data_IF_277800720255
#
_entry.id   IF_277800720255
#
_cell.length_a   1.000
_cell.length_b   1.000
_cell.length_c   1.000
_cell.angle_alpha   90.00
_cell.angle_beta   90.00
_cell.angle_gamma   90.00
#
_symmetry.space_group_name_H-M   'P 1'
#
loop_
_entity.id
_entity.type
_entity.pdbx_description
1 polymer ?
#
# COMPACT_ATOMS: atom_id res chain seq x y z
N UNK A 1 -6.19 -1.04 36.18
CA UNK A 1 -7.28 -2.85 35.98
C UNK A 1 -8.45 -1.84 35.61
N UNK A 2 -8.83 -1.23 34.23
CA UNK A 2 -9.93 -0.62 34.13
C UNK A 2 -10.98 -1.71 34.08
N UNK A 3 -11.78 -1.77 34.62
CA UNK A 3 -12.51 -2.59 34.30
C UNK A 3 -14.02 -2.42 32.92
N UNK A 4 -14.08 -2.96 32.33
CA UNK A 4 -15.09 -2.67 30.74
C UNK A 4 -16.23 -2.83 31.72
N UNK A 5 -16.92 -1.78 31.23
CA UNK A 5 -18.35 -1.81 31.49
C UNK A 5 -19.16 -2.84 30.90
N UNK A 6 -20.75 -3.14 31.61
CA UNK A 6 -21.26 -4.43 31.22
C UNK A 6 -21.75 -4.01 29.46
N UNK A 7 -22.09 -2.84 29.60
CA UNK A 7 -22.38 -2.60 27.60
C UNK A 7 -21.32 -2.89 26.79
N UNK A 8 -19.76 -2.49 26.89
CA UNK A 8 -18.95 -2.83 26.26
C UNK A 8 -18.39 -4.38 26.08
N UNK A 9 -18.75 -4.97 27.57
CA UNK A 9 -18.79 -6.38 27.63
C UNK A 9 -20.17 -7.26 26.43
N UNK A 10 -21.05 -6.77 26.55
CA UNK A 10 -22.20 -7.02 25.37
C UNK A 10 -22.11 -6.94 23.83
N UNK A 11 -21.17 -5.27 23.90
CA UNK A 11 -20.86 -5.18 22.58
C UNK A 11 -19.84 -6.04 21.93
N UNK A 12 -18.49 -6.26 22.67
CA UNK A 12 -17.61 -7.50 22.04
C UNK A 12 -18.07 -8.81 21.96
N UNK A 13 -19.00 -8.80 23.06
CA UNK A 13 -19.83 -10.51 23.05
C UNK A 13 -20.70 -10.95 21.60
N UNK A 14 -21.37 -9.59 21.14
CA UNK A 14 -21.88 -9.20 20.12
C UNK A 14 -20.94 -9.49 18.65
N UNK A 15 -19.85 -9.21 18.55
CA UNK A 15 -18.89 -8.56 17.57
C UNK A 15 -17.98 -10.22 17.15
N UNK A 16 -17.87 -10.69 18.52
CA UNK A 16 -16.93 -12.00 18.32
C UNK A 16 -18.20 -12.68 18.09
N UNK A 17 -19.46 -13.15 18.16
CA UNK A 17 -20.30 -13.92 17.62
C UNK A 17 -20.59 -13.98 16.45
N UNK A 18 -20.34 -12.79 15.76
CA UNK A 18 -20.49 -12.68 14.12
C UNK A 18 -19.16 -13.40 13.91
N UNK A 19 -17.71 -13.13 14.14
CA UNK A 19 -16.93 -13.93 13.68
C UNK A 19 -16.87 -15.19 13.70
N UNK A 20 -17.46 -15.88 14.89
CA UNK A 20 -17.47 -16.72 14.98
C UNK A 20 -19.14 -17.77 14.72
N UNK A 21 -19.70 -17.16 13.78
CA UNK A 21 -20.98 -17.45 13.45
C UNK A 21 -21.23 -18.66 11.75
N UNK A 22 -19.73 -18.22 10.94
CA UNK A 22 -19.71 -19.76 9.94
C UNK A 22 -18.32 -19.70 9.65
N UNK A 23 -18.21 -20.98 9.54
CA UNK A 23 -16.54 -21.62 9.60
C UNK A 23 -15.61 -20.43 8.36
N UNK A 24 -16.94 -20.14 7.22
CA UNK A 24 -16.28 -19.14 6.57
C UNK A 24 -15.73 -17.85 7.04
N UNK A 25 -16.60 -17.18 7.96
CA UNK A 25 -16.09 -16.22 8.70
C UNK A 25 -14.65 -16.59 9.63
N UNK A 26 -15.07 -17.38 10.12
CA UNK A 26 -13.25 -18.22 11.00
C UNK A 26 -12.42 -18.08 9.94
N UNK A 27 -12.52 -19.06 8.76
CA UNK A 27 -11.44 -19.23 8.23
C UNK A 27 -10.65 -17.78 7.45
N UNK A 28 -11.87 -16.79 7.09
CA UNK A 28 -11.41 -15.63 6.43
C UNK A 28 -10.51 -14.67 7.28
N UNK A 29 -11.15 -14.44 8.64
CA UNK A 29 -10.61 -13.56 9.92
C UNK A 29 -9.14 -14.44 10.08
N UNK A 30 -9.11 -16.06 10.24
CA UNK A 30 -7.54 -16.48 10.50
C UNK A 30 -7.01 -16.18 8.95
N UNK A 31 -6.94 -16.44 8.15
CA UNK A 31 -6.47 -15.96 6.97
C UNK A 31 -5.60 -14.86 6.73
N UNK A 32 -6.48 -13.39 7.14
CA UNK A 32 -5.50 -12.37 7.28
C UNK A 32 -4.96 -11.79 8.42
N UNK A 33 -4.81 -12.66 9.52
CA UNK A 33 -3.94 -12.70 10.55
C UNK A 33 -2.82 -13.35 10.74
N UNK A 34 -2.90 -14.78 9.66
CA UNK A 34 -1.77 -15.53 9.49
C UNK A 34 -1.22 -14.43 8.17
N UNK A 35 -1.46 -13.99 7.28
CA UNK A 35 -0.97 -13.80 6.42
C UNK A 35 -0.14 -12.30 6.75
N UNK A 36 -0.62 -11.63 7.92
CA UNK A 36 0.13 -10.55 8.53
C UNK A 36 1.23 -11.13 9.32
N UNK A 37 1.29 -12.29 10.19
CA UNK A 37 2.47 -12.75 10.75
C UNK A 37 3.31 -12.72 9.79
N UNK A 38 2.69 -13.40 8.48
CA UNK A 38 4.36 -14.32 7.69
C UNK A 38 4.70 -13.19 7.18
N UNK A 39 4.08 -11.89 6.61
CA UNK A 39 4.99 -10.53 5.89
C UNK A 39 5.75 -10.31 6.84
N UNK A 40 5.27 -9.53 8.19
CA UNK A 40 6.07 -9.24 9.00
C UNK A 40 7.44 -10.25 9.03
N UNK A 41 7.46 -11.45 9.32
CA UNK A 41 8.34 -12.52 8.72
C UNK A 41 9.31 -12.55 8.13
N UNK A 42 8.46 -12.13 6.78
CA UNK A 42 9.42 -12.24 5.67
C UNK A 42 9.71 -10.52 5.16
N UNK A 43 9.36 -9.51 5.57
CA UNK A 43 9.66 -8.12 5.59
C UNK A 43 11.17 -8.33 6.52
N UNK A 44 11.36 -8.55 7.91
CA UNK A 44 12.02 -8.53 8.72
C UNK A 44 13.51 -9.26 8.29
N UNK A 45 13.23 -10.75 7.29
CA UNK A 45 14.51 -10.98 6.83
C UNK A 45 15.11 -10.34 5.33
N UNK A 46 14.06 -9.80 4.49
CA UNK A 46 14.05 -8.18 3.70
C UNK A 46 15.10 -7.43 3.96
N UNK A 47 14.78 -7.10 5.51
CA UNK A 47 15.28 -5.36 6.08
C UNK A 47 16.65 -6.40 6.40
N UNK A 48 16.71 -7.40 7.29
CA UNK A 48 18.30 -7.89 7.32
C UNK A 48 19.13 -7.89 6.31
N UNK A 49 18.91 -8.28 5.14
CA UNK A 49 19.34 -8.61 4.27
C UNK A 49 20.05 -7.25 3.63
N UNK A 50 18.90 -6.18 3.36
CA UNK A 50 18.89 -5.44 3.05
C UNK A 50 20.38 -4.33 3.31
N UNK A 51 19.99 -4.22 4.70
CA UNK A 51 20.87 -4.00 5.58
C UNK A 51 22.20 -4.43 5.84
N UNK A 52 22.71 -5.60 5.28
CA UNK A 52 23.47 -6.48 4.87
C UNK A 52 24.28 -6.16 3.74
N UNK A 53 23.76 -5.52 2.70
CA UNK A 53 23.90 -5.56 1.41
C UNK A 53 24.62 -4.01 1.66
N UNK A 54 23.64 -3.18 1.67
CA UNK A 54 24.06 -1.49 2.15
C UNK A 54 25.01 -0.76 2.87
N UNK A 55 25.49 -2.26 3.70
CA UNK A 55 26.92 -2.07 5.02
C UNK A 55 27.81 -2.66 4.27
N UNK A 56 27.61 -3.39 3.18
CA UNK A 56 29.20 -3.86 2.43
C UNK A 56 29.73 -2.90 2.04
N UNK A 57 30.78 -2.27 2.35
CA UNK A 57 31.95 -1.45 1.72
C UNK A 57 31.89 -1.74 0.16
N UNK A 58 31.97 -2.87 -0.54
CA UNK A 58 32.43 -2.82 -1.81
C UNK A 58 31.14 -2.83 -2.62
N UNK A 59 29.92 -2.99 -2.24
CA UNK A 59 28.43 -2.37 -2.65
C UNK A 59 28.25 -0.98 -2.44
N UNK A 60 29.04 -0.23 -1.78
CA UNK A 60 28.82 1.03 -1.11
C UNK A 60 29.52 1.84 -2.12
N UNK A 61 30.74 1.76 -2.14
CA UNK A 61 31.81 1.42 -3.25
C UNK A 61 31.36 2.02 -5.08
N UNK A 62 31.24 0.70 -5.12
CA UNK A 62 30.27 0.33 -6.38
C UNK A 62 29.18 1.16 -6.95
N UNK A 63 28.16 1.27 -5.45
CA UNK A 63 26.93 2.29 -5.88
C UNK A 63 27.50 3.79 -5.96
N UNK A 64 28.28 4.00 -5.49
CA UNK A 64 28.80 5.61 -5.26
C UNK A 64 29.28 6.22 -6.36
N UNK A 65 30.30 5.02 -7.08
CA UNK A 65 30.47 5.30 -8.80
C UNK A 65 29.59 5.35 -9.72
N UNK A 66 28.71 4.34 -9.29
CA UNK A 66 27.35 4.61 -10.68
C UNK A 66 26.52 5.64 -10.41
N UNK A 67 26.84 6.45 -9.68
CA UNK A 67 25.76 7.53 -9.20
C UNK A 67 26.64 9.03 -9.07
N UNK A 68 27.61 8.76 -8.68
CA UNK A 68 28.71 9.73 -8.86
C UNK A 68 28.29 10.64 -7.21
N UNK A 69 28.27 10.05 -6.33
CA UNK A 69 27.16 10.64 -5.08
C UNK A 69 27.35 9.69 -3.66
N UNK A 70 27.74 10.98 -2.62
CA UNK A 70 28.37 9.98 -1.46
C UNK A 70 27.48 9.62 -1.00
N UNK A 71 26.68 10.20 -0.70
CA UNK A 71 25.24 9.68 0.57
C UNK A 71 24.30 8.56 -0.41
N UNK A 72 24.44 8.33 -1.45
CA UNK A 72 23.49 7.79 -2.02
C UNK A 72 22.77 6.45 -1.66
N UNK A 73 23.59 5.46 -1.43
CA UNK A 73 23.70 4.07 -0.52
C UNK A 73 22.51 4.35 0.97
N UNK A 74 22.78 5.31 1.96
CA UNK A 74 22.01 5.36 2.88
C UNK A 74 20.64 5.64 2.57
N UNK A 75 20.22 6.44 1.56
CA UNK A 75 19.22 6.95 1.15
C UNK A 75 18.26 5.86 0.51
N UNK A 76 19.01 5.01 -0.03
CA UNK A 76 18.81 3.70 -1.19
C UNK A 76 18.02 2.91 0.39
N UNK A 77 18.89 2.62 1.97
CA UNK A 77 18.84 1.75 2.30
C UNK A 77 17.46 2.66 3.55
N UNK A 78 17.39 3.36 3.44
CA UNK A 78 16.05 4.26 4.00
C UNK A 78 14.73 4.40 3.51
N UNK A 79 15.04 4.35 2.27
CA UNK A 79 13.70 4.43 1.47
C UNK A 79 12.85 3.11 1.02
N UNK A 80 14.62 1.42 1.04
CA UNK A 80 14.02 0.29 1.36
C UNK A 80 13.28 -0.30 2.65
N UNK A 81 13.44 0.55 3.21
CA UNK A 81 13.60 0.36 5.22
C UNK A 81 12.01 0.39 5.22
N UNK A 82 11.57 1.91 4.83
CA UNK A 82 10.20 2.53 4.71
C UNK A 82 9.86 1.68 3.92
N UNK A 83 9.69 1.09 2.61
CA UNK A 83 8.43 0.20 1.97
C UNK A 83 8.22 -0.55 2.71
N UNK A 84 9.22 -1.80 3.25
CA UNK A 84 8.59 -2.47 4.44
C UNK A 84 8.16 -2.37 5.40
N UNK A 85 8.79 -1.24 6.02
CA UNK A 85 7.55 -0.80 6.90
C UNK A 85 6.03 -0.27 6.72
N UNK A 86 5.77 0.10 5.50
CA UNK A 86 4.89 0.64 4.89
C UNK A 86 3.75 -0.72 3.97
N UNK A 87 4.82 -1.75 3.67
CA UNK A 87 3.93 -3.04 3.14
C UNK A 87 3.71 -3.66 4.96
N UNK A 88 4.47 -3.74 6.10
CA UNK A 88 4.01 -4.19 7.15
C UNK A 88 2.79 -3.66 7.70
N UNK A 89 2.22 -1.85 7.85
CA UNK A 89 1.28 -1.27 8.04
C UNK A 89 0.40 -1.83 7.21
N UNK A 90 0.17 -2.33 5.73
CA UNK A 90 -0.75 -2.49 4.87
C UNK A 90 -1.16 -3.71 5.24
N UNK A 91 -0.88 -4.65 5.29
CA UNK A 91 -0.82 -5.82 6.19
C UNK A 91 -1.65 -5.64 7.00
N UNK A 92 -0.93 -4.99 8.25
CA UNK A 92 -2.32 -4.96 9.91
C UNK A 92 -3.69 -4.02 9.40
N UNK A 93 -3.62 -2.99 8.33
CA UNK A 93 -4.42 -2.48 7.63
C UNK A 93 -5.79 -3.46 6.98
N UNK A 94 -5.23 -4.50 6.38
CA UNK A 94 -5.87 -5.46 5.67
C UNK A 94 -6.72 -6.62 6.82
N UNK A 95 -5.78 -7.06 7.85
CA UNK A 95 -6.77 -7.81 8.89
C UNK A 95 -7.65 -6.62 9.85
N UNK A 96 -7.77 -5.25 9.88
CA UNK A 96 -8.17 -4.97 10.70
C UNK A 96 -9.24 -4.43 9.58
N UNK A 97 -9.33 -3.80 8.38
CA UNK A 97 -10.46 -3.81 7.03
C UNK A 97 -11.34 -5.09 7.14
N UNK A 98 -10.57 -6.36 6.94
CA UNK A 98 -11.19 -7.74 7.46
C UNK A 98 -12.12 -7.67 8.46
N UNK A 99 -11.80 -7.69 9.63
CA UNK A 99 -12.66 -8.06 10.69
C UNK A 99 -13.82 -6.95 10.79
N UNK A 100 -13.39 -5.73 10.28
CA UNK A 100 -15.01 -4.71 9.94
C UNK A 100 -15.56 -4.89 8.92
N UNK A 101 -15.41 -5.69 8.03
CA UNK A 101 -16.17 -5.81 6.47
C UNK A 101 -16.98 -7.01 7.15
N UNK A 102 -16.11 -8.14 8.13
CA UNK A 102 -17.27 -9.22 9.12
C UNK A 102 -18.13 -8.51 10.12
N UNK A 103 -17.74 -7.75 10.76
CA UNK A 103 -18.23 -7.30 11.53
C UNK A 103 -19.77 -6.59 10.88
N UNK A 104 -19.91 -6.31 9.98
CA UNK A 104 -20.94 -5.09 9.46
C UNK A 104 -21.44 -5.93 8.02
N UNK A 105 -20.98 -6.87 8.05
CA UNK A 105 -21.63 -8.04 6.31
C UNK A 105 -21.60 -7.02 5.38
N UNK A 106 -19.60 -6.19 5.00
CA UNK A 106 -19.60 -5.37 4.12
C UNK A 106 -19.28 -5.85 3.30
N UNK A 107 -19.88 -6.62 1.82
CA UNK A 107 -19.61 -7.52 0.74
C UNK A 107 -18.75 -6.76 0.23
N UNK A 108 -18.90 -5.24 -0.21
CA UNK A 108 -17.96 -4.44 -1.48
C UNK A 108 -16.27 -4.40 -0.88
N UNK A 109 -16.14 -4.62 0.69
CA UNK A 109 -15.11 -4.35 1.32
C UNK A 109 -14.30 -6.14 1.66
N UNK A 110 -15.29 -7.05 0.96
CA UNK A 110 -14.65 -8.25 0.78
C UNK A 110 -13.81 -8.38 -0.22
N UNK A 111 -14.50 -7.50 -1.43
CA UNK A 111 -14.23 -8.45 -2.54
C UNK A 111 -12.73 -6.81 -2.85
N UNK A 112 -13.06 -6.06 -2.35
CA UNK A 112 -11.67 -5.04 -2.07
C UNK A 112 -10.37 -5.59 -1.32
N UNK A 113 -10.57 -6.54 -0.58
CA UNK A 113 -9.72 -6.95 0.35
C UNK A 113 -9.00 -8.27 -0.57
N UNK A 114 -9.78 -9.00 -1.36
CA UNK A 114 -9.48 -9.62 -2.44
C UNK A 114 -8.56 -9.30 -3.31
N UNK A 115 -8.68 -8.15 -3.80
CA UNK A 115 -8.12 -7.47 -4.72
C UNK A 115 -6.56 -7.06 -4.04
N UNK A 116 -6.89 -6.03 -2.81
CA UNK A 116 -5.69 -6.06 -2.12
C UNK A 116 -4.62 -7.23 -1.94
N UNK A 117 -4.96 -7.86 -1.68
CA UNK A 117 -4.57 -9.17 -1.22
C UNK A 117 -3.48 -9.67 -2.72
N UNK A 118 -3.94 -9.64 -3.96
CA UNK A 118 -3.55 -9.46 -5.13
C UNK A 118 -2.61 -8.57 -5.45
N UNK A 119 -2.78 -7.25 -5.39
CA UNK A 119 -2.12 -6.61 -5.37
C UNK A 119 -0.87 -6.47 -3.99
N UNK A 120 -0.84 -6.93 -3.05
CA UNK A 120 0.05 -7.19 -2.04
C UNK A 120 0.95 -8.55 -2.50
N UNK A 121 0.89 -9.32 -3.25
CA UNK A 121 1.07 -10.48 -3.99
C UNK A 121 2.05 -9.98 -4.99
N UNK A 122 1.11 -8.96 -6.04
CA UNK A 122 2.05 -8.28 -7.19
C UNK A 122 2.86 -7.30 -6.56
N UNK A 123 3.22 -6.71 -5.39
CA UNK A 123 4.11 -6.10 -4.85
C UNK A 123 5.72 -6.51 -4.10
N UNK A 124 4.65 -7.53 -4.20
CA UNK A 124 6.19 -8.63 -3.69
C UNK A 124 7.33 -8.72 -4.61
N UNK A 125 6.51 -9.49 -5.69
CA UNK A 125 6.93 -9.34 -6.79
C UNK A 125 7.95 -7.89 -7.48
N UNK A 126 7.10 -7.02 -7.54
CA UNK A 126 7.72 -5.62 -8.03
C UNK A 126 9.31 -5.49 -6.88
N UNK A 127 9.07 -6.06 -5.66
CA UNK A 127 10.28 -5.72 -4.75
C UNK A 127 11.55 -6.65 -5.18
N UNK A 128 11.04 -8.01 -5.54
CA UNK A 128 11.90 -8.68 -5.76
C UNK A 128 12.55 -8.38 -7.14
N UNK A 129 11.82 -7.73 -8.42
CA UNK A 129 12.50 -7.50 -9.44
C UNK A 129 13.73 -6.41 -9.15
N UNK A 130 12.95 -5.08 -8.25
CA UNK A 130 13.60 -4.32 -7.91
C UNK A 130 15.10 -3.89 -7.58
N UNK A 131 15.07 -5.27 -6.45
CA UNK A 131 16.40 -5.31 -5.81
C UNK A 131 17.22 -6.31 -7.26
N UNK A 132 17.07 -7.55 -7.62
CA UNK A 132 17.54 -7.83 -8.77
C UNK A 132 18.22 -7.24 -9.74
N UNK A 133 17.23 -6.01 -10.40
CA UNK A 133 17.41 -5.29 -11.64
C UNK A 133 18.68 -4.07 -10.98
N UNK A 134 18.71 -3.88 -10.19
CA UNK A 134 19.43 -3.05 -9.35
C UNK A 134 21.19 -3.33 -9.10
N UNK A 135 21.24 -4.95 -8.43
CA UNK A 135 22.36 -5.10 -8.76
C UNK A 135 22.91 -5.61 -10.09
N UNK A 136 22.36 -6.45 -10.14
CA UNK A 136 22.64 -6.73 -12.06
C UNK A 136 23.20 -5.55 -12.78
N UNK A 137 22.29 -4.27 -12.80
CA UNK A 137 23.24 -3.24 -13.50
C UNK A 137 24.26 -2.45 -13.00
N UNK A 138 24.43 -2.61 -11.97
CA UNK A 138 26.06 -2.06 -10.88
C UNK A 138 27.20 -3.19 -11.42
N UNK A 139 26.59 -4.52 -11.48
CA UNK A 139 27.22 -5.65 -11.62
C UNK A 139 28.11 -5.62 -13.24
N UNK A 140 27.36 -4.85 -13.87
CA UNK A 140 27.51 -5.24 -15.46
C UNK A 140 28.00 -3.84 -15.81
N UNK A 141 28.26 -2.78 -14.78
CA UNK A 141 29.20 -1.64 -15.07
C UNK A 141 30.57 -1.76 -14.82
N UNK A 142 31.13 -2.40 -16.18
CA UNK A 142 32.92 -2.30 -15.76
C UNK A 142 33.74 -1.46 -15.39
N UNK A 143 32.63 0.04 -15.46
CA UNK A 143 33.53 1.01 -14.82
C UNK A 143 33.67 1.00 -13.25
N UNK A 144 32.96 0.65 -12.56
CA UNK A 144 32.04 0.52 -11.25
C UNK A 144 31.82 -0.54 -10.59
N UNK A 145 32.48 -1.77 -11.40
CA UNK A 145 32.43 -3.26 -10.86
C UNK A 145 33.25 -3.48 -9.59
N UNK A 146 34.24 -2.74 -9.58
CA UNK A 146 35.03 -3.44 -8.84
C UNK A 146 35.21 -4.20 -7.33
N UNK A 147 35.51 -5.74 -7.43
CA UNK A 147 35.15 -6.42 -6.13
C UNK A 147 33.85 -6.99 -6.05
N UNK A 148 32.64 -6.34 -7.23
CA UNK A 148 31.53 -7.10 -7.11
C UNK A 148 31.47 -8.30 -7.81
N UNK A 149 32.13 -8.85 -8.84
CA UNK A 149 32.43 -9.85 -9.06
C UNK A 149 32.01 -10.96 -8.25
N UNK A 150 31.43 -11.73 -8.81
CA UNK A 150 30.58 -12.97 -7.72
C UNK A 150 30.05 -12.66 -6.42
N UNK A 151 29.14 -11.00 -6.46
CA UNK A 151 28.33 -10.78 -5.39
C UNK A 151 27.08 -11.08 -5.46
N UNK A 152 25.91 -12.33 -5.12
CA UNK A 152 25.33 -13.02 -5.58
C UNK A 152 24.07 -12.76 -4.58
N UNK A 153 23.12 -12.57 -4.73
CA UNK A 153 21.92 -12.11 -3.64
C UNK A 153 21.43 -13.22 -3.38
N UNK A 154 21.01 -13.82 -2.58
CA UNK A 154 20.35 -15.10 -1.53
C UNK A 154 18.77 -14.46 -2.07
N UNK A 155 17.94 -13.59 -3.40
CA UNK A 155 16.83 -13.76 -3.27
C UNK A 155 15.82 -14.96 -3.85
N UNK A 156 16.91 -15.88 -4.09
CA UNK A 156 16.03 -17.11 -4.45
C UNK A 156 15.53 -17.63 -2.43
N UNK A 157 15.73 -17.34 -1.78
CA UNK A 157 16.00 -17.88 -0.01
C UNK A 157 14.90 -16.35 0.99
N UNK A 158 15.40 -15.42 0.19
CA UNK A 158 14.89 -14.18 0.83
C UNK A 158 13.23 -13.92 0.24
N UNK A 159 13.65 -13.81 -1.27
CA UNK A 159 11.95 -12.87 -2.23
C UNK A 159 11.26 -14.32 -2.67
N UNK A 160 11.57 -15.13 -2.89
CA UNK A 160 10.64 -16.36 -3.93
C UNK A 160 9.98 -16.65 -2.72
N UNK A 161 10.14 -17.04 -1.26
CA UNK A 161 9.20 -17.64 -0.83
C UNK A 161 8.05 -16.95 -0.11
N UNK A 162 8.60 -15.44 -0.33
CA UNK A 162 7.38 -14.37 0.03
C UNK A 162 6.33 -14.54 -1.22
N UNK A 163 6.99 -14.11 -2.48
CA UNK A 163 6.29 -13.94 -3.70
C UNK A 163 5.00 -15.32 -3.43
N UNK A 164 5.65 -16.53 -3.53
CA UNK A 164 4.73 -17.83 -3.79
C UNK A 164 3.70 -17.87 -2.37
N UNK A 165 4.24 -17.46 -0.95
CA UNK A 165 3.39 -17.58 -0.06
C UNK A 165 2.37 -16.37 -0.10
N UNK A 166 2.19 -15.15 -0.15
CA UNK A 166 1.48 -14.62 -1.16
C UNK A 166 0.44 -14.51 -1.97
N UNK A 167 1.00 -15.49 -2.79
CA UNK A 167 0.01 -15.85 -4.26
C UNK A 167 -1.00 -16.84 -3.86
N UNK A 168 0.01 -17.83 -3.20
CA UNK A 168 -1.47 -19.10 -2.54
C UNK A 168 -2.01 -18.82 -1.99
N UNK A 169 -2.25 -17.72 -0.79
CA UNK A 169 -2.71 -16.75 0.29
C UNK A 169 -3.96 -16.34 -0.71
N UNK A 170 -3.65 -15.58 -1.85
CA UNK A 170 -4.41 -14.38 -2.02
C UNK A 170 -5.56 -15.63 -3.05
N UNK A 171 -5.14 -16.66 -3.76
CA UNK A 171 -5.85 -17.35 -3.93
C UNK A 171 -6.60 -18.27 -3.48
N UNK A 172 -6.78 -18.44 -2.25
CA UNK A 172 -7.20 -19.29 -1.17
C UNK A 172 -8.28 -18.02 -0.25
N UNK A 173 -7.84 -16.72 -0.49
CA UNK A 173 -8.90 -16.12 0.11
C UNK A 173 -9.56 -15.35 -0.72
N UNK A 174 -9.43 -15.76 -2.47
CA UNK A 174 -10.60 -15.11 -2.77
C UNK A 174 -11.81 -16.18 -3.05
N UNK A 175 -11.00 -17.57 -2.93
CA UNK A 175 -11.96 -18.78 -2.62
C UNK A 175 -13.01 -18.88 -1.48
N UNK A 176 -12.59 -17.95 -0.16
CA UNK A 176 -13.15 -18.32 1.08
C UNK A 176 -14.24 -17.13 0.64
N UNK A 177 -13.71 -15.42 0.17
CA UNK A 177 -14.59 -14.65 -0.36
C UNK A 177 -15.44 -14.84 -1.18
N UNK A 178 -15.52 -15.58 -1.82
CA UNK A 178 -16.57 -16.34 -3.00
C UNK A 178 -17.88 -17.14 -1.88
N UNK A 179 -17.62 -17.65 -1.19
CA UNK A 179 -18.40 -18.21 -0.17
C UNK A 179 -19.11 -17.33 0.86
N UNK A 180 -18.54 -16.35 1.25
CA UNK A 180 -18.53 -15.43 1.86
C UNK A 180 -19.71 -14.35 1.20
N UNK A 181 -19.53 -14.20 -0.23
CA UNK A 181 -19.97 -13.36 -0.79
C UNK A 181 -21.54 -13.46 -1.25
N UNK A 182 -21.79 -15.05 -1.23
CA UNK A 182 -22.99 -16.03 -1.24
C UNK A 182 -23.99 -15.48 -0.02
N UNK A 183 -22.99 -15.81 1.35
CA UNK A 183 -23.95 -15.65 2.30
C UNK A 183 -24.20 -14.59 2.79
N UNK A 184 -23.33 -13.43 2.15
CA UNK A 184 -23.76 -12.28 2.70
C UNK A 184 -24.56 -11.44 1.97
N UNK A 185 -24.27 -11.48 0.37
CA UNK A 185 -25.26 -11.53 -0.46
C UNK A 185 -26.86 -11.61 -0.12
N UNK A 186 -27.09 -12.93 0.20
CA UNK A 186 -28.49 -13.07 0.58
C UNK A 186 -29.11 -12.67 1.88
N UNK A 187 -28.35 -12.40 2.84
CA UNK A 187 -28.22 -11.49 3.58
C UNK A 187 -28.75 -10.37 3.71
N UNK A 188 -28.18 -9.37 3.38
CA UNK A 188 -28.33 -7.79 2.27
C UNK A 188 -29.44 -7.95 1.48
N UNK A 189 -29.35 -9.02 0.65
CA UNK A 189 -30.90 -8.86 -0.38
C UNK A 189 -32.16 -8.70 0.77
N UNK A 190 -32.16 -9.75 1.36
CA UNK A 190 -33.19 -9.96 2.37
C UNK A 190 -33.17 -8.33 3.17
N UNK A 191 -32.21 -7.58 3.17
CA UNK A 191 -32.51 -6.23 4.15
C UNK A 191 -33.04 -5.03 3.47
N UNK A 192 -32.60 -5.25 1.92
CA UNK A 192 -32.98 -3.77 0.92
C UNK A 192 -34.70 -4.13 0.50
N UNK A 193 -34.63 -5.89 0.15
CA UNK A 193 -35.74 -6.15 -0.64
C UNK A 193 -35.64 -5.88 -2.03
N UNK A 194 -36.21 -6.34 -3.13
CA UNK A 194 -36.31 -6.66 -4.37
C UNK A 194 -36.32 -5.51 -5.23
N UNK A 195 -36.23 -4.44 -5.13
CA UNK A 195 -36.41 -2.81 -5.51
C UNK A 195 -34.83 -2.37 -6.20
N UNK A 196 -34.69 -2.88 -7.74
CA UNK A 196 -33.71 -2.73 -8.23
C UNK A 196 -32.39 -1.69 -8.40
N UNK A 197 -33.54 -0.21 -8.20
CA UNK A 197 -33.60 1.03 -7.90
C UNK A 197 -32.65 1.45 -6.69
N UNK A 198 -33.24 1.34 -5.79
CA UNK A 198 -32.53 1.14 -4.55
C UNK A 198 -31.59 0.64 -4.07
N UNK A 199 -31.09 -0.48 -4.44
CA UNK A 199 -30.34 -1.65 -4.24
C UNK A 199 -29.01 -0.70 -5.47
N UNK A 200 -29.35 -0.36 -6.64
CA UNK A 200 -27.81 0.56 -7.09
C UNK A 200 -27.43 1.22 -6.33
N UNK A 201 -28.29 2.20 -6.13
CA UNK A 201 -28.01 3.61 -5.35
C UNK A 201 -27.42 3.07 -4.03
N UNK A 202 -28.03 2.09 -3.13
CA UNK A 202 -27.32 1.87 -2.07
C UNK A 202 -25.74 1.23 -2.39
N UNK A 203 -25.77 0.04 -3.50
CA UNK A 203 -24.51 0.04 -4.11
C UNK A 203 -23.65 0.77 -4.40
N UNK A 204 -23.69 1.84 -4.66
CA UNK A 204 -22.70 2.86 -5.03
C UNK A 204 -22.05 3.68 -4.18
N UNK A 205 -23.15 4.23 -3.09
CA UNK A 205 -22.99 4.76 -2.13
C UNK A 205 -21.90 4.00 -0.83
N UNK A 206 -22.39 2.62 -1.13
CA UNK A 206 -21.03 1.87 -0.11
C UNK A 206 -19.94 1.67 -1.12
N UNK A 207 -19.65 1.64 -2.64
CA UNK A 207 -18.63 1.71 -3.19
C UNK A 207 -18.13 2.81 -3.02
N UNK A 208 -18.43 4.23 -3.04
CA UNK A 208 -17.60 5.26 -2.43
C UNK A 208 -17.43 5.79 -1.07
N UNK A 209 -18.07 4.89 -0.29
CA UNK A 209 -17.82 5.46 0.76
C UNK A 209 -16.48 3.86 1.27
N UNK A 210 -16.24 3.02 0.70
CA UNK A 210 -15.04 2.22 0.68
C UNK A 210 -13.98 2.48 -0.03
N UNK A 211 -14.12 3.82 -1.24
CA UNK A 211 -12.98 4.14 -1.87
C UNK A 211 -12.41 5.02 -1.03
N UNK A 212 -13.16 5.74 -0.41
CA UNK A 212 -12.91 6.58 0.38
C UNK A 212 -12.50 6.55 1.49
N UNK A 213 -12.41 5.38 2.10
CA UNK A 213 -11.68 4.76 3.60
C UNK A 213 -10.04 4.72 3.02
N UNK A 214 -10.48 3.54 1.56
CA UNK A 214 -9.08 3.12 1.14
C UNK A 214 -8.04 4.16 0.75
N UNK A 215 -8.69 5.49 0.08
CA UNK A 215 -7.90 6.52 -0.78
C UNK A 215 -7.34 7.16 0.82
N UNK A 216 -8.00 7.56 2.11
CA UNK A 216 -7.58 8.12 2.87
C UNK A 216 -5.99 7.23 3.54
N UNK A 217 -6.83 5.78 3.69
CA UNK A 217 -5.72 5.03 4.32
C UNK A 217 -4.23 5.30 3.33
N UNK A 218 -4.30 4.93 2.03
CA UNK A 218 -3.21 5.39 1.24
C UNK A 218 -2.73 6.41 0.94
N UNK A 219 -3.31 7.72 1.36
CA UNK A 219 -2.78 8.74 1.52
C UNK A 219 -2.05 9.32 2.54
N UNK A 220 -2.45 8.55 4.19
CA UNK A 220 -1.83 8.83 5.37
C UNK A 220 -0.43 8.01 4.95
N UNK A 221 -0.37 6.95 4.57
CA UNK A 221 0.72 5.94 4.61
C UNK A 221 1.56 6.77 3.77
N UNK A 222 1.18 7.41 2.10
CA UNK A 222 1.98 7.99 1.27
C UNK A 222 2.40 9.62 1.61
N UNK A 223 2.08 10.05 2.87
CA UNK A 223 3.09 10.50 3.02
C UNK A 223 4.92 10.73 3.79
N UNK A 224 4.62 9.37 4.46
CA UNK A 224 5.95 8.99 4.91
C UNK A 224 6.84 9.31 4.23
N UNK A 225 7.01 8.53 3.47
CA UNK A 225 7.91 8.58 1.81
C UNK A 225 8.07 9.41 1.20
N UNK A 226 6.80 10.22 1.28
CA UNK A 226 6.98 11.92 0.16
C UNK A 226 7.87 12.70 0.73
N UNK A 227 7.56 13.01 2.20
CA UNK A 227 8.25 14.06 3.01
C UNK A 227 9.86 13.66 2.95
N UNK A 228 10.42 12.44 2.68
CA UNK A 228 11.73 12.02 2.64
C UNK A 228 12.55 12.27 1.21
N UNK A 229 11.72 11.68 0.53
CA UNK A 229 11.40 12.18 -0.94
C UNK A 229 12.15 13.95 -1.19
N UNK A 230 11.00 14.69 -1.21
CA UNK A 230 10.95 16.08 -0.27
C UNK A 230 12.29 16.94 -0.32
N UNK A 231 13.39 16.04 0.95
CA UNK A 231 14.04 16.61 1.80
C UNK A 231 15.39 16.03 1.00
N UNK A 232 15.47 14.76 0.41
CA UNK A 232 16.24 14.65 -0.46
C UNK A 232 16.83 15.16 -2.02
N UNK A 233 15.37 15.86 -2.67
CA UNK A 233 16.00 16.84 -3.57
C UNK A 233 16.08 18.26 -3.39
N UNK A 234 15.43 18.80 -1.99
CA UNK A 234 16.02 20.33 -1.33
C UNK A 234 17.94 19.82 -1.88
N UNK A 235 18.45 18.70 -0.64
CA UNK A 235 19.61 18.51 -0.65
C UNK A 235 20.84 18.36 -2.21
N UNK A 236 19.77 17.62 -3.28
CA UNK A 236 20.44 17.72 -4.85
C UNK A 236 20.49 18.69 -5.24
N UNK A 237 19.79 19.18 -5.23
CA UNK A 237 18.92 20.48 -6.14
C UNK A 237 20.04 21.43 -6.00
N UNK A 238 20.69 21.51 -4.08
CA UNK A 238 21.62 22.72 -4.34
C UNK A 238 20.35 24.04 -3.93
N UNK A 239 18.98 23.85 -3.52
CA UNK A 239 18.37 24.40 -3.75
C UNK A 239 17.75 24.77 -5.12
N UNK A 240 17.74 24.76 -6.13
CA UNK A 240 17.26 25.07 -7.71
C UNK A 240 15.53 25.65 -7.05
N UNK A 241 14.95 26.92 -7.88
CA UNK A 241 14.11 27.70 -7.37
C UNK A 241 13.02 26.16 -7.93
N UNK A 242 13.08 25.92 -9.06
CA UNK A 242 11.92 25.00 -10.05
C UNK A 242 11.59 23.76 -8.47
N UNK A 243 12.54 23.31 -7.91
CA UNK A 243 12.64 21.85 -7.30
C UNK A 243 11.63 22.47 -6.10
N UNK A 244 11.96 23.30 -5.35
CA UNK A 244 11.53 24.01 -4.05
C UNK A 244 10.27 23.94 -4.19
N UNK A 245 9.66 25.23 -5.49
CA UNK A 245 8.33 25.21 -6.30
C UNK A 245 7.93 23.78 -6.24
N UNK A 246 8.32 22.79 -6.85
CA UNK A 246 7.65 21.83 -7.20
C UNK A 246 7.42 21.13 -6.00
N UNK A 247 8.25 21.17 -5.12
CA UNK A 247 7.73 20.48 -3.25
C UNK A 247 6.55 20.82 -2.61
N UNK A 248 6.78 22.74 -2.81
CA UNK A 248 5.61 23.48 -2.27
C UNK A 248 4.23 23.65 -3.21
N UNK A 249 4.48 23.20 -4.25
CA UNK A 249 3.21 22.85 -5.04
C UNK A 249 2.83 21.43 -4.17
N UNK A 250 3.63 20.29 -4.41
CA UNK A 250 3.21 18.84 -3.49
C UNK A 250 2.51 18.87 -2.71
N UNK A 251 3.14 19.59 -1.78
CA UNK A 251 2.62 20.22 0.27
C UNK A 251 1.30 20.73 -0.49
N UNK A 252 1.21 21.50 -0.80
CA UNK A 252 -0.52 22.17 -1.29
C UNK A 252 -1.47 21.32 -1.58
N UNK A 253 -1.28 20.83 -2.81
CA UNK A 253 -1.77 19.85 -3.59
C UNK A 253 -2.29 18.20 -2.15
N UNK A 254 -1.08 17.88 -1.70
CA UNK A 254 -1.39 16.96 -0.19
C UNK A 254 -2.75 17.37 0.73
N UNK A 255 -2.34 18.68 1.01
CA UNK A 255 -3.50 18.78 2.16
C UNK A 255 -4.76 19.84 1.50
N UNK A 256 -4.72 20.02 0.11
CA UNK A 256 -6.16 19.45 -0.54
C UNK A 256 -6.90 18.44 -0.55
N UNK A 257 -5.87 17.31 -0.85
CA UNK A 257 -6.34 16.11 -0.81
C UNK A 257 -7.15 15.95 0.53
N UNK A 258 -6.41 16.20 1.43
CA UNK A 258 -7.49 15.46 2.43
C UNK A 258 -8.41 16.52 2.89
N UNK A 259 -8.69 17.86 2.51
CA UNK A 259 -9.83 18.78 2.81
C UNK A 259 -11.13 18.18 1.77
N UNK A 260 -10.34 17.73 0.90
CA UNK A 260 -11.41 16.98 -0.61
C UNK A 260 -12.25 15.94 -0.06
N UNK A 261 -11.59 14.67 0.49
CA UNK A 261 -11.96 14.25 1.23
C UNK A 261 -13.12 14.08 2.30
N UNK A 262 -12.59 15.01 3.32
CA UNK A 262 -13.69 15.73 4.19
C UNK A 262 -14.93 15.59 3.65
N UNK A 263 -14.69 16.67 2.43
CA UNK A 263 -15.75 17.53 1.86
C UNK A 263 -16.65 16.50 1.12
N UNK A 264 -15.94 15.49 0.35
CA UNK A 264 -16.22 14.25 -0.28
C UNK A 264 -16.98 13.24 0.70
N UNK A 265 -17.28 13.10 1.78
CA UNK A 265 -17.54 12.21 3.01
C UNK A 265 -19.18 13.27 3.33
N UNK A 266 -18.75 14.53 3.52
CA UNK A 266 -19.86 15.05 3.90
C UNK A 266 -20.79 15.55 2.82
N UNK A 267 -20.22 15.20 1.78
CA UNK A 267 -21.31 15.84 0.41
C UNK A 267 -22.26 14.43 0.23
N UNK A 268 -22.08 13.13 0.68
CA UNK A 268 -22.61 12.34 0.01
C UNK A 268 -23.79 11.77 1.33
N UNK A 269 -23.05 12.49 2.79
CA UNK A 269 -24.05 12.28 4.14
C UNK A 269 -25.35 12.79 3.74
N UNK A 270 -24.91 14.46 3.35
CA UNK A 270 -25.90 15.12 2.85
C UNK A 270 -27.05 15.08 1.48
N UNK A 271 -26.07 14.14 0.59
CA UNK A 271 -26.96 13.77 0.02
C UNK A 271 -26.68 15.12 -1.26
N UNK A 272 -25.79 15.75 -1.14
CA UNK A 272 -25.70 17.11 -1.85
C UNK A 272 -25.12 16.65 -3.46
N UNK A 273 -25.40 17.05 -4.54
CA UNK A 273 -25.01 16.66 -5.99
C UNK A 273 -24.15 17.85 -6.05
N UNK A 274 -24.22 19.30 -5.97
CA UNK A 274 -23.12 20.26 -5.92
C UNK A 274 -22.18 19.98 -5.21
N UNK A 275 -21.97 19.38 -4.00
CA UNK A 275 -20.76 19.43 -3.33
C UNK A 275 -19.83 17.99 -4.00
N UNK A 276 -20.93 16.93 -4.48
CA UNK A 276 -20.36 15.18 -5.24
C UNK A 276 -19.46 16.16 -6.83
N UNK A 277 -20.26 17.18 -7.57
CA UNK A 277 -19.51 17.76 -8.47
C UNK A 277 -18.34 18.57 -8.33
N UNK A 278 -18.02 19.65 -7.40
CA UNK A 278 -17.26 20.11 -6.85
C UNK A 278 -15.87 19.10 -6.43
N UNK A 279 -16.31 18.50 -5.49
CA UNK A 279 -15.35 17.35 -5.22
C UNK A 279 -14.95 16.52 -6.70
N UNK A 280 -15.15 16.35 -7.68
CA UNK A 280 -14.72 15.70 -8.85
C UNK A 280 -13.85 16.30 -9.45
N UNK A 281 -14.35 17.96 -10.04
CA UNK A 281 -13.72 18.86 -10.39
C UNK A 281 -12.50 19.20 -9.76
N UNK A 282 -12.22 19.52 -8.33
CA UNK A 282 -11.41 19.41 -7.43
C UNK A 282 -10.11 18.44 -7.82
N UNK A 283 -10.62 16.85 -7.83
CA UNK A 283 -9.91 15.86 -7.56
C UNK A 283 -8.90 15.71 -8.84
N UNK A 284 -9.35 16.76 -10.49
CA UNK A 284 -8.59 16.38 -11.02
C UNK A 284 -7.29 16.98 -10.94
N UNK A 285 -7.53 17.86 -10.10
CA UNK A 285 -5.81 18.83 -9.80
C UNK A 285 -4.75 17.82 -9.09
N UNK A 286 -5.53 16.89 -8.14
CA UNK A 286 -4.70 15.96 -7.37
C UNK A 286 -4.25 15.05 -8.44
N UNK A 287 -4.83 14.54 -9.43
CA UNK A 287 -4.76 13.69 -10.62
C UNK A 287 -3.60 14.06 -11.01
N UNK A 288 -3.09 15.37 -11.56
CA UNK A 288 -2.48 16.41 -11.85
C UNK A 288 -1.20 16.32 -11.38
N UNK A 289 -1.31 16.74 -10.13
CA UNK A 289 0.00 16.34 -9.21
C UNK A 289 0.52 14.97 -8.90
N UNK A 290 -0.39 14.09 -9.10
CA UNK A 290 0.55 12.88 -8.79
C UNK A 290 1.13 12.53 -10.45
N UNK A 291 0.82 13.19 -11.66
CA UNK A 291 1.44 13.06 -13.14
C UNK A 291 2.23 13.67 -13.04
N UNK A 292 2.94 14.80 -12.16
CA UNK A 292 3.80 15.82 -12.16
C UNK A 292 4.94 15.31 -11.31
N UNK A 293 4.25 14.44 -10.16
CA UNK A 293 5.10 13.34 -9.18
C UNK A 293 5.93 12.46 -9.73
N UNK A 294 5.56 11.77 -10.59
CA UNK A 294 5.65 10.70 -11.95
C UNK A 294 6.49 11.41 -12.61
N UNK A 295 6.45 11.91 -13.12
CA UNK A 295 7.44 12.66 -14.40
C UNK A 295 8.78 13.20 -13.18
N UNK A 296 8.73 14.24 -12.10
CA UNK A 296 9.77 14.57 -11.34
C UNK A 296 10.08 12.92 -10.64
N UNK A 297 9.70 11.61 -10.09
CA UNK A 297 10.36 11.06 -10.12
C UNK A 297 11.11 10.04 -10.87
N UNK A 298 10.89 10.55 -12.00
CA UNK A 298 11.53 9.38 -13.42
C UNK A 298 12.72 10.59 -13.29
N UNK A 299 12.68 11.86 -13.61
CA UNK A 299 13.80 13.00 -14.03
C UNK A 299 14.83 12.92 -13.15
N UNK A 300 14.44 12.47 -11.78
CA UNK A 300 15.19 12.90 -10.63
C UNK A 300 16.33 11.55 -10.46
N UNK A 301 15.72 10.42 -11.34
CA UNK A 301 16.81 9.35 -11.04
C UNK A 301 16.79 8.91 -9.29
N UNK A 302 15.74 9.40 -8.70
CA UNK A 302 15.98 8.94 -7.37
C UNK A 302 15.15 7.81 -7.34
N UNK A 303 15.93 6.43 -7.32
CA UNK A 303 16.13 5.08 -6.52
C UNK A 303 14.90 4.89 -6.86
N UNK A 304 14.73 4.09 -8.36
CA UNK A 304 13.90 2.68 -8.51
C UNK A 304 12.49 2.45 -7.51
N UNK A 305 11.95 3.66 -8.39
CA UNK A 305 10.19 3.15 -7.37
C UNK A 305 9.82 2.22 -8.32
N UNK A 306 8.50 1.51 -7.80
CA UNK A 306 7.63 0.61 -8.48
C UNK A 306 7.36 0.95 -9.96
N UNK A 307 7.01 2.29 -10.58
CA UNK A 307 6.68 2.37 -11.36
C UNK A 307 7.87 2.22 -12.85
N UNK A 308 8.97 2.15 -12.71
CA UNK A 308 10.41 2.15 -13.17
C UNK A 308 10.63 0.90 -13.81
N UNK A 309 10.03 0.28 -13.57
CA UNK A 309 9.94 -1.36 -14.78
C UNK A 309 9.13 -1.23 -15.90
N UNK A 310 8.27 -0.45 -15.87
CA UNK A 310 7.39 -0.13 -17.10
C UNK A 310 8.03 0.72 -18.69
N UNK A 311 8.63 1.53 -18.02
CA UNK A 311 9.53 2.68 -18.42
C UNK A 311 10.80 2.67 -18.40
N UNK A 312 11.44 1.67 -18.31
CA UNK A 312 13.00 0.73 -18.14
C UNK A 312 12.97 -0.02 -19.43
N UNK A 313 12.93 0.41 -20.88
CA UNK A 313 13.30 -0.21 -21.92
C UNK A 313 13.41 1.34 -22.92
#
# INVERSE_FOLDING_TARGET
MCLLTDESKRHIKKKWNRVTSSIWTKLFSAIFTIQFGLVVFFQSRVLVRNYSIYNDDRFKEAYKCDKDEDNSVEYLFAFSAIQSLVFMVLQLYLVYFGLNAIFHEHIIQIITLVALNFGSAAYSLVQLLQIKIRVDRIQNNDNCNAGLTGFDIDWLRVDLPQVLTLTTISVISAIIASKLYRQFGWSVYKRIGGDLRIQRIYRSNLIFIMLLKLNLFFWIIYIIPTVIVALKITDFSGGKVVDVVLIAYHGFATLLALILQILAYSSIKRESTAGMIAFSVLWTLIVADYGLLIYAFVRLLILGSYFMIIFSK
#
